data_IF_205285995730
#
_entry.id   IF_205285995730
#
_cell.length_a   1.000
_cell.length_b   1.000
_cell.length_c   1.000
_cell.angle_alpha   90.00
_cell.angle_beta   90.00
_cell.angle_gamma   90.00
#
_symmetry.space_group_name_H-M   'P 1'
#
loop_
_entity.id
_entity.type
_entity.pdbx_description
1 polymer ?
#
# COMPACT_ATOMS: atom_id res chain seq x y z
N UNK A 1 -25.07 3.39 8.19
CA UNK A 1 -23.98 3.34 6.87
C UNK A 1 -23.80 4.79 7.36
N UNK A 2 -22.78 5.43 6.47
CA UNK A 2 -22.64 6.86 6.61
C UNK A 2 -23.43 7.46 5.75
N UNK A 3 -23.94 8.51 5.90
CA UNK A 3 -25.05 9.47 4.98
C UNK A 3 -24.87 9.23 3.82
N UNK A 4 -23.80 9.33 3.31
CA UNK A 4 -23.30 9.77 1.85
C UNK A 4 -23.28 8.03 1.27
N UNK A 5 -22.96 7.23 2.38
CA UNK A 5 -23.72 5.85 1.45
C UNK A 5 -24.85 5.44 1.01
N UNK A 6 -25.52 5.87 1.82
CA UNK A 6 -27.44 5.75 1.42
C UNK A 6 -27.72 7.02 0.81
N UNK A 7 -27.14 8.10 0.57
CA UNK A 7 -27.32 9.13 -0.46
C UNK A 7 -27.11 8.29 -2.06
N UNK A 8 -26.21 7.97 -2.04
CA UNK A 8 -25.50 7.21 -2.96
C UNK A 8 -26.61 6.08 -3.75
N UNK A 9 -26.60 4.98 -2.47
CA UNK A 9 -27.73 4.28 -3.20
C UNK A 9 -29.05 5.07 -3.37
N UNK A 10 -29.58 5.61 -2.71
CA UNK A 10 -30.97 5.82 -2.94
C UNK A 10 -30.99 7.17 -4.33
N UNK A 11 -29.81 7.62 -4.67
CA UNK A 11 -29.79 8.23 -5.74
C UNK A 11 -29.64 7.47 -7.71
N UNK A 12 -29.02 6.11 -6.77
CA UNK A 12 -28.77 5.24 -7.74
C UNK A 12 -30.38 4.22 -8.42
N UNK A 13 -31.11 4.03 -7.13
CA UNK A 13 -32.17 3.31 -7.13
C UNK A 13 -33.46 4.18 -7.61
N UNK A 14 -33.38 5.64 -7.25
CA UNK A 14 -34.46 6.17 -8.31
C UNK A 14 -34.19 6.46 -9.29
N UNK A 15 -33.02 6.88 -9.84
CA UNK A 15 -32.46 6.68 -11.58
C UNK A 15 -32.96 5.35 -12.10
N UNK A 16 -32.17 4.32 -11.81
CA UNK A 16 -32.94 3.08 -12.17
C UNK A 16 -34.42 2.71 -12.26
N UNK A 17 -34.77 3.21 -11.34
CA UNK A 17 -36.22 2.97 -10.98
C UNK A 17 -37.19 3.74 -12.15
N UNK A 18 -36.67 4.73 -12.42
CA UNK A 18 -37.25 6.00 -13.08
C UNK A 18 -37.15 5.48 -14.72
N UNK A 19 -35.81 4.98 -14.90
CA UNK A 19 -35.89 4.32 -16.44
C UNK A 19 -36.31 3.17 -16.79
N UNK A 20 -36.32 2.12 -15.74
CA UNK A 20 -36.58 0.98 -16.00
C UNK A 20 -38.67 1.24 -15.57
N UNK A 21 -39.46 1.47 -14.83
CA UNK A 21 -40.70 1.05 -14.84
C UNK A 21 -41.24 2.82 -15.58
N UNK A 22 -40.95 3.77 -15.54
CA UNK A 22 -41.77 5.28 -16.30
C UNK A 22 -41.00 5.08 -17.71
N UNK A 23 -39.88 4.71 -17.79
CA UNK A 23 -39.03 4.89 -19.46
C UNK A 23 -38.89 6.28 -19.77
N UNK A 24 -37.38 6.26 -20.19
CA UNK A 24 -37.46 7.78 -20.52
C UNK A 24 -37.47 7.70 -22.22
N UNK A 25 -37.97 8.83 -22.88
CA UNK A 25 -38.17 8.59 -24.19
C UNK A 25 -36.95 8.61 -25.18
N UNK A 26 -36.17 7.62 -25.94
CA UNK A 26 -35.69 7.04 -26.71
C UNK A 26 -34.14 6.46 -25.35
N UNK A 27 -34.63 6.11 -25.10
CA UNK A 27 -33.28 5.68 -23.64
C UNK A 27 -34.21 4.10 -23.30
N UNK A 28 -33.04 3.16 -23.88
CA UNK A 28 -33.19 1.90 -23.72
C UNK A 28 -32.62 1.55 -22.19
N UNK A 29 -33.41 0.35 -21.10
CA UNK A 29 -32.63 0.39 -19.83
C UNK A 29 -31.48 -0.50 -19.95
N UNK A 30 -30.98 -1.44 -21.42
CA UNK A 30 -30.03 -2.53 -21.16
C UNK A 30 -28.48 -1.51 -21.60
N UNK A 31 -28.89 -0.56 -22.54
CA UNK A 31 -27.94 0.21 -23.19
C UNK A 31 -27.43 1.42 -21.85
N UNK A 32 -28.20 2.02 -21.16
CA UNK A 32 -28.26 2.91 -19.68
C UNK A 32 -27.69 1.90 -19.06
N UNK A 33 -28.46 0.51 -18.16
CA UNK A 33 -27.17 0.26 -17.46
C UNK A 33 -25.84 0.48 -18.11
N UNK A 34 -24.98 0.02 -18.65
CA UNK A 34 -23.84 0.02 -19.20
C UNK A 34 -23.09 1.41 -19.41
N UNK A 35 -24.14 2.12 -20.00
CA UNK A 35 -23.40 4.04 -20.22
C UNK A 35 -23.72 4.38 -18.85
N UNK A 36 -24.33 4.36 -18.10
CA UNK A 36 -24.06 4.93 -16.76
C UNK A 36 -22.86 4.59 -15.83
N UNK A 37 -22.58 3.07 -16.26
CA UNK A 37 -21.23 2.51 -15.40
C UNK A 37 -19.68 3.52 -15.72
N UNK A 38 -20.14 4.17 -16.89
CA UNK A 38 -18.83 4.49 -17.74
C UNK A 38 -18.77 5.78 -18.36
N UNK A 39 -19.38 6.70 -17.25
CA UNK A 39 -19.49 7.97 -17.29
C UNK A 39 -18.96 9.03 -17.59
N UNK A 40 -17.43 8.54 -17.07
CA UNK A 40 -16.00 9.36 -17.50
C UNK A 40 -15.01 8.72 -18.52
N UNK A 41 -15.48 7.51 -18.86
CA UNK A 41 -14.60 6.59 -20.09
C UNK A 41 -15.01 7.56 -21.29
N UNK A 42 -16.18 8.30 -21.37
CA UNK A 42 -16.61 8.49 -22.65
C UNK A 42 -16.33 10.21 -22.67
N UNK A 43 -15.62 10.77 -22.07
CA UNK A 43 -15.64 12.36 -22.54
C UNK A 43 -14.29 12.18 -23.21
N UNK A 44 -13.39 11.22 -23.34
CA UNK A 44 -12.18 10.46 -23.76
C UNK A 44 -12.69 9.96 -25.57
N UNK A 45 -14.06 9.75 -25.67
CA UNK A 45 -14.67 9.17 -27.17
C UNK A 45 -15.27 10.62 -28.20
N UNK A 46 -15.02 11.55 -27.55
CA UNK A 46 -14.91 13.14 -28.23
C UNK A 46 -14.45 13.63 -28.95
N UNK A 47 -13.30 13.49 -28.77
CA UNK A 47 -11.52 13.94 -29.56
C UNK A 47 -11.75 12.93 -30.98
N UNK A 48 -12.43 11.86 -31.12
CA UNK A 48 -11.81 11.13 -32.83
C UNK A 48 -12.62 10.91 -33.37
N UNK A 49 -13.91 11.38 -33.33
CA UNK A 49 -14.73 10.66 -34.07
C UNK A 49 -15.83 12.14 -35.06
N UNK A 50 -15.41 12.53 -36.50
CA UNK A 50 -16.06 12.62 -37.64
C UNK A 50 -17.82 12.94 -37.17
N UNK A 51 -18.07 14.28 -36.87
CA UNK A 51 -19.73 15.11 -36.87
C UNK A 51 -20.65 14.25 -37.62
N UNK A 52 -20.90 12.86 -37.76
CA UNK A 52 -21.92 11.89 -38.50
C UNK A 52 -22.22 10.99 -37.79
N UNK A 53 -22.30 10.19 -36.13
CA UNK A 53 -23.14 9.53 -35.53
C UNK A 53 -23.50 10.21 -34.57
N UNK A 54 -24.74 9.81 -34.83
CA UNK A 54 -25.88 10.55 -34.21
C UNK A 54 -25.77 10.30 -32.35
N UNK A 55 -26.06 11.58 -31.82
CA UNK A 55 -25.91 11.36 -30.66
C UNK A 55 -26.61 10.03 -29.84
N UNK A 56 -25.92 9.55 -29.21
CA UNK A 56 -27.13 8.13 -28.92
C UNK A 56 -28.22 8.68 -27.67
N UNK A 57 -29.64 8.72 -28.28
CA UNK A 57 -30.21 9.56 -26.78
C UNK A 57 -29.82 8.87 -25.34
N UNK A 58 -29.47 7.73 -25.10
CA UNK A 58 -28.85 7.11 -23.75
C UNK A 58 -27.90 8.08 -23.57
N UNK A 59 -27.01 8.18 -24.68
CA UNK A 59 -25.53 9.38 -23.49
C UNK A 59 -26.03 10.53 -23.52
N UNK A 60 -26.77 11.35 -24.62
CA UNK A 60 -27.22 12.59 -24.04
C UNK A 60 -28.17 12.83 -22.89
N UNK A 61 -28.76 11.38 -22.30
CA UNK A 61 -29.92 11.20 -20.86
C UNK A 61 -28.67 11.49 -20.04
N UNK A 62 -27.66 10.20 -20.37
CA UNK A 62 -26.86 10.77 -19.16
C UNK A 62 -25.98 11.48 -18.70
N UNK A 63 -25.79 12.22 -19.91
CA UNK A 63 -24.38 13.34 -19.54
C UNK A 63 -25.86 14.69 -19.39
N UNK A 64 -27.05 14.39 -19.41
CA UNK A 64 -27.70 15.54 -18.88
C UNK A 64 -28.53 15.59 -17.14
N UNK A 65 -27.61 14.28 -16.85
CA UNK A 65 -28.11 13.91 -15.06
C UNK A 65 -27.22 14.85 -14.04
N UNK A 66 -28.07 15.35 -13.36
CA UNK A 66 -27.58 16.27 -12.10
C UNK A 66 -26.09 15.36 -11.82
N UNK A 67 -25.33 15.89 -11.48
CA UNK A 67 -23.74 15.79 -10.68
C UNK A 67 -23.84 14.76 -9.42
N UNK A 68 -25.12 14.96 -8.84
CA UNK A 68 -25.47 13.97 -8.02
C UNK A 68 -26.05 12.55 -7.92
N UNK A 69 -26.14 12.28 -9.53
CA UNK A 69 -26.33 10.98 -9.47
C UNK A 69 -25.64 10.40 -10.86
N UNK A 70 -24.49 11.06 -11.32
CA UNK A 70 -23.32 10.57 -12.21
C UNK A 70 -22.58 10.21 -11.20
N UNK A 71 -22.15 11.11 -10.03
CA UNK A 71 -21.16 10.58 -8.90
C UNK A 71 -21.87 9.67 -8.00
N UNK A 72 -22.99 8.97 -8.07
CA UNK A 72 -23.81 7.76 -7.64
C UNK A 72 -22.86 6.68 -8.01
N UNK A 73 -22.21 5.72 -6.91
CA UNK A 73 -21.21 4.72 -7.21
C UNK A 73 -21.91 3.42 -7.86
N UNK A 74 -21.47 2.85 -8.78
CA UNK A 74 -22.33 1.81 -9.87
C UNK A 74 -22.13 0.25 -9.08
N UNK A 75 -21.58 0.74 -7.81
CA UNK A 75 -21.26 -0.47 -6.49
C UNK A 75 -22.50 -1.24 -6.49
N UNK A 76 -23.34 -0.38 -6.34
CA UNK A 76 -24.80 -0.98 -6.08
C UNK A 76 -25.72 -1.66 -7.43
N UNK A 77 -25.58 -1.40 -9.12
CA UNK A 77 -26.37 -1.30 -9.55
C UNK A 77 -27.03 -3.15 -10.69
N UNK A 78 -25.93 -4.09 -10.33
CA UNK A 78 -26.40 -5.04 -10.23
C UNK A 78 -27.36 -5.61 -9.58
N UNK A 79 -27.05 -5.48 -7.88
CA UNK A 79 -27.60 -5.53 -7.38
C UNK A 79 -29.18 -4.91 -7.11
N UNK A 80 -29.39 -3.91 -7.41
CA UNK A 80 -30.55 -2.82 -7.80
C UNK A 80 -31.43 -3.47 -9.26
N UNK A 81 -30.54 -3.34 -10.23
CA UNK A 81 -30.94 -4.31 -11.66
C UNK A 81 -32.17 -6.15 -10.97
N UNK A 82 -31.33 -6.74 -10.63
CA UNK A 82 -31.55 -8.00 -9.66
C UNK A 82 -33.17 -7.56 -8.95
N UNK A 83 -32.67 -7.03 -8.47
CA UNK A 83 -33.98 -6.36 -7.27
C UNK A 83 -35.38 -6.38 -8.55
N UNK A 84 -35.00 -5.00 -9.29
CA UNK A 84 -35.96 -4.34 -10.47
C UNK A 84 -36.82 -5.81 -11.41
N UNK A 85 -36.08 -6.42 -11.71
CA UNK A 85 -36.50 -7.73 -12.46
C UNK A 85 -36.98 -8.65 -11.94
N UNK A 86 -36.57 -9.07 -10.45
CA UNK A 86 -37.37 -10.36 -9.81
C UNK A 86 -38.45 -9.70 -8.70
N UNK A 87 -37.74 -8.70 -7.94
CA UNK A 87 -38.85 -8.37 -7.09
C UNK A 87 -38.05 -8.73 -5.35
N UNK A 88 -37.12 -9.34 -5.36
CA UNK A 88 -36.59 -9.64 -4.41
C UNK A 88 -35.08 -10.09 -4.62
N UNK A 89 -34.45 -9.81 -3.11
CA UNK A 89 -33.23 -9.81 -3.36
C UNK A 89 -32.22 -10.97 -3.62
N UNK A 90 -30.88 -11.35 -4.19
CA UNK A 90 -30.17 -12.41 -4.20
C UNK A 90 -30.11 -12.64 -3.48
N UNK A 91 -29.82 -14.09 -2.82
CA UNK A 91 -29.36 -14.68 -1.53
C UNK A 91 -27.31 -14.83 -2.24
N UNK A 92 -27.27 -14.24 -3.09
CA UNK A 92 -25.80 -14.25 -3.42
C UNK A 92 -25.27 -12.33 -3.35
N UNK A 93 -26.57 -11.82 -2.93
CA UNK A 93 -26.44 -10.52 -3.14
C UNK A 93 -25.15 -10.01 -1.89
N UNK A 94 -24.17 -9.19 -2.43
CA UNK A 94 -22.85 -8.91 -1.79
C UNK A 94 -23.19 -7.14 -1.07
N UNK A 95 -24.35 -7.05 -1.19
CA UNK A 95 -24.71 -5.57 -1.06
C UNK A 95 -23.95 -4.97 0.36
N UNK A 96 -24.46 -6.22 1.66
CA UNK A 96 -23.87 -5.79 2.87
C UNK A 96 -22.44 -5.45 3.13
N UNK A 97 -21.27 -5.99 2.63
CA UNK A 97 -20.13 -6.52 2.35
C UNK A 97 -19.36 -5.19 1.20
N UNK A 98 -20.51 -3.97 0.22
CA UNK A 98 -20.09 -3.00 0.04
C UNK A 98 -20.58 -1.92 0.61
N UNK A 99 -21.61 -1.71 1.22
CA UNK A 99 -21.43 -0.90 2.78
C UNK A 99 -21.00 -0.72 3.57
N UNK A 100 -20.22 -2.13 3.65
CA UNK A 100 -19.56 -1.54 5.45
C UNK A 100 -18.14 -1.00 4.62
N UNK A 101 -17.29 -1.72 3.22
CA UNK A 101 -16.29 -1.17 2.65
C UNK A 101 -16.39 0.38 2.45
N UNK A 102 -17.51 0.21 2.14
CA UNK A 102 -17.67 1.98 1.53
C UNK A 102 -17.96 2.41 2.33
N UNK A 103 -18.63 2.63 3.55
CA UNK A 103 -18.54 3.17 5.01
C UNK A 103 -17.07 3.37 5.53
N UNK A 104 -16.24 2.37 5.70
CA UNK A 104 -15.01 2.51 5.64
C UNK A 104 -13.74 3.25 4.78
N UNK A 105 -14.05 3.64 3.70
CA UNK A 105 -13.53 4.56 2.76
C UNK A 105 -14.05 5.92 2.74
N UNK A 106 -15.40 5.96 3.15
CA UNK A 106 -15.67 7.30 3.73
C UNK A 106 -14.98 7.84 4.67
N UNK A 107 -15.01 6.68 5.99
CA UNK A 107 -13.98 6.95 7.04
C UNK A 107 -12.77 7.51 6.88
N UNK A 108 -12.46 6.89 6.43
CA UNK A 108 -10.61 7.45 5.52
C UNK A 108 -10.65 8.53 4.68
N UNK A 109 -11.49 9.11 3.80
CA UNK A 109 -11.75 9.98 3.57
C UNK A 109 -11.47 11.22 4.06
N UNK A 110 -12.83 11.12 5.21
CA UNK A 110 -12.75 12.07 5.97
C UNK A 110 -11.69 12.24 6.95
N UNK A 111 -10.91 11.86 7.57
CA UNK A 111 -9.37 11.45 7.94
C UNK A 111 -8.45 12.42 6.96
N UNK A 112 -8.81 11.90 5.58
CA UNK A 112 -7.52 12.66 4.71
C UNK A 112 -7.84 14.20 4.82
N UNK A 113 -9.56 14.10 4.35
CA UNK A 113 -9.89 16.29 4.25
C UNK A 113 -9.51 16.62 5.69
N UNK A 114 -9.24 15.89 6.97
CA UNK A 114 -8.89 16.52 7.96
C UNK A 114 -7.65 16.99 8.21
N UNK A 115 -6.58 16.07 7.35
CA UNK A 115 -5.19 16.41 7.09
C UNK A 115 -4.49 17.45 6.02
N UNK A 116 -5.88 17.39 5.38
CA UNK A 116 -5.54 18.49 4.35
C UNK A 116 -6.42 19.86 4.55
N UNK A 117 -6.86 19.66 5.50
CA UNK A 117 -7.32 21.28 6.41
C UNK A 117 -6.15 21.68 7.13
N UNK A 118 -5.15 20.88 8.17
CA UNK A 118 -3.91 21.32 8.25
C UNK A 118 -3.34 21.79 7.60
N UNK A 119 -3.08 21.06 6.91
CA UNK A 119 -1.75 21.52 6.00
C UNK A 119 -2.20 22.90 4.89
N UNK A 120 -3.53 23.07 4.75
CA UNK A 120 -4.14 24.42 4.54
C UNK A 120 -3.60 25.71 5.29
N UNK A 121 -3.57 25.41 6.55
CA UNK A 121 -2.98 26.26 7.54
C UNK A 121 -1.39 26.63 7.25
N UNK A 122 -0.77 25.72 7.26
CA UNK A 122 0.82 25.81 6.58
C UNK A 122 1.06 26.57 5.37
N UNK A 123 0.35 25.66 4.24
CA UNK A 123 0.29 26.89 2.76
C UNK A 123 -0.32 28.00 2.79
N UNK A 124 -1.33 28.31 3.11
CA UNK A 124 -2.02 29.48 2.52
C UNK A 124 -1.52 31.03 3.71
N UNK A 125 -1.06 30.49 4.56
CA UNK A 125 -0.91 31.98 5.28
C UNK A 125 0.62 32.15 5.98
N UNK A 126 1.40 33.14 5.97
CA UNK A 126 1.95 33.71 7.14
C UNK A 126 1.78 34.45 8.03
N UNK A 127 0.38 33.88 8.67
CA UNK A 127 -0.27 34.52 10.11
C UNK A 127 0.59 33.61 10.79
N UNK A 128 0.87 34.25 12.27
CA UNK A 128 1.43 33.40 13.40
C UNK A 128 0.46 32.19 13.99
N UNK A 129 0.32 30.97 13.15
CA UNK A 129 -0.45 29.90 13.29
C UNK A 129 -0.20 28.81 14.32
N UNK A 130 1.51 28.34 14.50
CA UNK A 130 2.11 27.41 15.04
C UNK A 130 1.26 26.76 16.07
N UNK A 131 0.36 27.51 17.00
CA UNK A 131 -0.03 26.59 17.86
C UNK A 131 -0.95 25.91 17.54
N UNK A 132 -1.89 26.66 16.68
CA UNK A 132 -3.05 26.31 16.19
C UNK A 132 -2.88 24.85 15.12
N UNK A 133 -1.76 25.21 14.64
CA UNK A 133 -1.40 24.01 13.44
C UNK A 133 -0.66 22.93 14.41
N UNK A 134 0.07 22.85 15.50
CA UNK A 134 0.63 21.98 16.10
C UNK A 134 -0.60 21.08 17.03
N UNK A 135 -1.78 22.01 17.27
CA UNK A 135 -3.07 21.42 18.04
C UNK A 135 -3.94 20.41 16.96
N UNK A 136 -3.73 20.97 15.84
CA UNK A 136 -4.72 20.09 15.18
C UNK A 136 -4.06 18.64 14.89
N UNK A 137 -2.90 18.83 14.39
CA UNK A 137 -1.89 18.15 14.21
C UNK A 137 -2.18 16.81 15.13
N UNK A 138 -1.69 16.77 16.86
CA UNK A 138 -2.05 16.04 17.86
C UNK A 138 -3.61 15.65 17.96
N UNK A 139 -4.66 16.55 17.56
CA UNK A 139 -6.02 16.34 17.44
C UNK A 139 -6.04 14.75 16.29
N UNK A 140 -5.24 14.84 15.78
CA UNK A 140 -5.94 13.87 14.29
C UNK A 140 -5.56 12.79 14.77
N UNK A 141 -3.99 13.09 15.16
CA UNK A 141 -3.16 12.34 15.41
C UNK A 141 -4.01 11.07 16.32
N UNK A 142 -4.32 11.84 17.45
CA UNK A 142 -5.12 10.89 18.50
C UNK A 142 -6.28 10.29 18.35
N UNK A 143 -7.43 10.42 17.47
CA UNK A 143 -8.22 10.27 17.06
C UNK A 143 -8.62 9.28 15.94
N UNK A 144 -7.24 9.50 14.98
CA UNK A 144 -7.66 8.57 13.92
C UNK A 144 -6.47 8.22 13.57
N UNK A 145 -5.47 7.71 14.27
CA UNK A 145 -3.99 7.44 13.78
C UNK A 145 -4.01 6.61 13.00
N UNK A 146 -4.58 5.14 12.84
CA UNK A 146 -4.66 4.34 12.07
C UNK A 146 -5.40 4.16 10.76
N UNK A 147 -5.91 5.57 10.32
CA UNK A 147 -6.58 5.71 9.33
C UNK A 147 -5.80 7.08 8.85
N UNK A 148 -5.30 7.47 9.23
CA UNK A 148 -4.09 8.29 8.61
C UNK A 148 -2.96 8.29 7.40
N UNK A 149 -3.13 8.00 6.23
CA UNK A 149 -1.96 7.67 5.16
C UNK A 149 -0.71 7.57 5.37
N UNK A 150 0.04 6.89 5.32
CA UNK A 150 1.57 6.88 6.30
C UNK A 150 2.03 7.72 5.41
N UNK A 151 2.34 8.38 4.11
CA UNK A 151 3.36 9.13 3.52
C UNK A 151 2.31 10.66 4.44
N UNK A 152 1.29 10.76 4.44
CA UNK A 152 0.67 12.23 5.30
C UNK A 152 0.86 12.26 6.62
N UNK A 153 0.98 10.81 7.55
CA UNK A 153 1.45 10.84 8.85
C UNK A 153 3.03 11.10 8.98
N UNK A 154 3.60 10.67 8.01
CA UNK A 154 5.47 10.90 7.80
C UNK A 154 5.19 12.54 7.74
N UNK A 155 4.60 13.26 6.71
CA UNK A 155 4.77 14.18 6.68
C UNK A 155 4.48 15.50 7.99
N UNK A 156 3.35 15.01 8.51
CA UNK A 156 2.75 15.49 9.61
C UNK A 156 3.75 15.43 10.73
N UNK A 157 4.65 14.46 11.20
CA UNK A 157 5.66 13.85 12.06
C UNK A 157 6.90 14.25 11.80
N UNK A 158 7.64 14.69 10.24
CA UNK A 158 8.60 15.25 10.29
C UNK A 158 8.37 17.17 10.59
N UNK A 159 7.08 17.30 10.24
CA UNK A 159 7.15 18.89 9.94
C UNK A 159 6.99 19.42 12.10
N UNK A 160 6.65 18.29 12.89
CA UNK A 160 6.22 18.37 14.35
C UNK A 160 8.00 18.37 15.30
N UNK A 161 8.77 17.10 14.41
CA UNK A 161 10.16 17.01 14.22
C UNK A 161 10.94 18.42 14.30
N UNK A 162 11.05 18.90 13.36
CA UNK A 162 11.30 20.65 12.77
C UNK A 162 10.51 21.37 13.95
N UNK A 163 9.63 21.42 14.15
CA UNK A 163 9.26 22.38 15.42
C UNK A 163 9.71 22.28 17.02
N UNK A 164 10.54 21.51 16.93
CA UNK A 164 10.94 20.84 17.94
C UNK A 164 10.07 20.10 19.31
N UNK A 165 9.28 19.40 18.69
CA UNK A 165 7.89 18.91 19.31
C UNK A 165 8.75 17.53 19.24
N UNK A 166 9.03 16.51 20.70
CA UNK A 166 8.75 14.88 20.85
C UNK A 166 8.13 14.42 20.52
N UNK A 167 8.17 13.90 19.34
CA UNK A 167 7.16 12.46 19.12
C UNK A 167 7.84 11.22 19.05
N UNK A 168 8.26 10.88 19.77
CA UNK A 168 8.44 9.33 20.64
C UNK A 168 7.56 8.46 20.65
N UNK A 169 6.51 9.63 21.33
CA UNK A 169 5.22 8.54 21.60
C UNK A 169 4.45 8.15 20.70
N UNK A 170 4.40 9.03 20.00
CA UNK A 170 3.21 9.51 18.91
C UNK A 170 3.98 8.36 17.51
N UNK A 171 5.12 7.99 16.89
CA UNK A 171 6.01 7.26 16.16
C UNK A 171 5.87 5.74 16.93
N UNK A 172 5.83 5.38 18.48
CA UNK A 172 6.02 4.50 19.25
C UNK A 172 4.17 3.42 19.19
N UNK A 173 3.30 4.39 19.19
CA UNK A 173 1.96 4.17 19.14
C UNK A 173 1.67 3.99 17.50
N UNK A 174 2.08 4.71 16.65
CA UNK A 174 1.73 4.54 15.08
C UNK A 174 2.62 3.04 14.84
N UNK A 175 3.76 2.41 15.09
CA UNK A 175 4.43 1.42 14.44
C UNK A 175 3.91 0.42 15.25
N UNK A 176 3.28 0.42 16.96
CA UNK A 176 2.63 -0.61 17.90
C UNK A 176 1.54 -0.80 16.35
N UNK A 177 0.43 0.13 16.40
CA UNK A 177 -0.90 -0.13 15.69
C UNK A 177 -0.66 -0.43 14.31
N UNK A 178 0.83 0.13 13.62
CA UNK A 178 0.65 -0.72 12.31
C UNK A 178 1.24 -2.29 12.03
N UNK A 179 1.77 -2.55 13.36
CA UNK A 179 2.63 -4.41 12.91
C UNK A 179 1.53 -5.03 13.50
N UNK A 180 0.26 -4.35 14.19
CA UNK A 180 -0.65 -5.13 14.54
C UNK A 180 -1.85 -5.55 13.28
N UNK A 181 -1.61 -4.89 12.07
CA UNK A 181 -2.26 -5.02 10.67
C UNK A 181 -2.16 -6.84 10.23
N UNK A 182 -3.28 -7.28 9.91
CA UNK A 182 -3.11 -8.49 9.40
C UNK A 182 -2.14 -9.23 8.15
N UNK A 183 -1.81 -7.86 7.11
CA UNK A 183 -1.00 -7.62 6.22
C UNK A 183 0.31 -6.50 6.31
N UNK A 184 0.63 -6.07 7.49
CA UNK A 184 1.50 -5.33 8.02
C UNK A 184 2.73 -5.96 7.33
N UNK A 185 3.81 -6.95 7.20
CA UNK A 185 4.59 -7.39 6.41
C UNK A 185 4.67 -7.17 4.83
N UNK A 186 3.64 -7.41 4.14
CA UNK A 186 3.35 -7.42 2.89
C UNK A 186 3.06 -5.39 2.97
N UNK A 187 2.46 -4.33 3.85
CA UNK A 187 2.20 -3.11 3.39
C UNK A 187 3.39 -2.75 3.53
N UNK A 188 4.48 -2.92 5.04
CA UNK A 188 6.21 -2.37 5.04
C UNK A 188 6.53 -2.42 3.81
N UNK A 189 6.64 -3.21 2.99
CA UNK A 189 7.17 -4.01 1.47
C UNK A 189 6.99 -2.63 0.33
N UNK A 190 5.93 -3.48 0.91
CA UNK A 190 5.04 -2.17 -0.38
C UNK A 190 5.09 -0.76 -0.29
N UNK A 191 5.07 0.21 1.04
CA UNK A 191 5.34 1.45 1.15
C UNK A 191 6.83 2.11 1.92
N UNK A 192 7.50 1.24 1.70
CA UNK A 192 9.09 0.52 2.67
C UNK A 192 9.74 2.33 2.28
N UNK A 193 9.59 2.59 1.03
CA UNK A 193 9.99 4.20 0.61
C UNK A 193 9.27 5.09 1.47
N UNK A 194 7.81 5.29 1.34
CA UNK A 194 7.18 5.97 2.30
C UNK A 194 7.33 6.31 3.60
N UNK A 195 7.43 5.11 4.50
CA UNK A 195 7.75 4.79 5.78
C UNK A 195 9.27 5.81 6.24
N UNK A 196 10.16 4.90 5.58
CA UNK A 196 11.36 5.83 5.36
C UNK A 196 11.80 7.19 5.19
N UNK A 197 10.55 7.46 4.86
CA UNK A 197 10.73 8.97 4.85
C UNK A 197 10.68 10.12 6.39
N UNK A 198 10.40 8.98 6.93
CA UNK A 198 11.15 9.14 8.50
C UNK A 198 11.78 7.90 9.05
N UNK A 199 13.15 7.84 9.44
CA UNK A 199 14.06 6.73 9.52
C UNK A 199 13.64 6.05 10.93
N UNK A 200 13.11 6.96 11.97
CA UNK A 200 13.44 6.50 13.46
C UNK A 200 11.62 5.58 13.19
N UNK A 201 10.58 6.20 12.83
CA UNK A 201 9.76 5.26 12.26
C UNK A 201 9.78 3.73 11.49
N UNK A 202 10.65 3.90 10.79
CA UNK A 202 10.92 2.72 9.89
C UNK A 202 11.53 1.64 10.51
N UNK A 203 12.83 2.18 11.15
CA UNK A 203 13.50 1.11 12.30
C UNK A 203 12.64 0.84 13.18
N UNK A 204 11.68 1.60 14.11
CA UNK A 204 10.79 0.76 14.78
C UNK A 204 10.15 0.00 14.12
N UNK A 205 9.01 0.48 13.04
CA UNK A 205 8.47 -1.00 12.65
C UNK A 205 8.96 -1.93 11.95
N UNK A 206 10.48 -1.81 11.09
CA UNK A 206 11.77 -2.90 11.35
C UNK A 206 11.51 -4.12 12.24
N UNK A 207 11.97 -3.48 13.41
CA UNK A 207 11.86 -4.22 14.65
C UNK A 207 11.13 -4.65 14.98
N UNK A 208 9.85 -3.80 15.11
CA UNK A 208 8.22 -4.79 15.75
C UNK A 208 7.92 -5.90 14.89
N UNK A 209 8.34 -5.97 13.32
CA UNK A 209 7.90 -6.76 12.45
C UNK A 209 9.14 -8.19 12.89
N UNK A 210 10.39 -7.54 12.80
CA UNK A 210 11.29 -9.13 12.81
C UNK A 210 11.13 -9.59 14.43
N UNK A 211 10.58 -9.00 15.67
CA UNK A 211 10.33 -9.25 16.42
C UNK A 211 9.05 -10.17 16.71
N UNK A 212 7.90 -9.90 16.02
CA UNK A 212 6.86 -10.57 15.90
C UNK A 212 6.86 -12.14 15.17
N UNK A 213 7.99 -12.19 13.74
CA UNK A 213 7.96 -13.27 13.21
C UNK A 213 9.09 -13.70 12.70
N UNK A 214 10.09 -14.02 14.22
CA UNK A 214 11.78 -14.39 13.84
C UNK A 214 11.68 -14.93 12.72
N UNK A 215 10.73 -16.03 12.61
CA UNK A 215 11.04 -17.39 11.64
C UNK A 215 11.09 -16.74 10.49
N UNK A 216 10.35 -15.45 9.89
CA UNK A 216 10.98 -14.94 8.07
C UNK A 216 11.81 -13.93 8.42
N UNK A 217 12.40 -13.64 9.10
CA UNK A 217 13.49 -12.89 9.55
C UNK A 217 14.80 -13.78 9.49
N UNK A 218 14.48 -15.07 9.59
CA UNK A 218 15.77 -16.27 9.63
C UNK A 218 16.52 -16.12 8.41
N UNK A 219 17.79 -16.12 9.04
CA UNK A 219 18.92 -15.76 7.93
C UNK A 219 18.79 -17.21 6.68
N UNK A 220 18.51 -18.28 7.40
CA UNK A 220 18.33 -19.85 6.52
C UNK A 220 17.77 -19.40 5.24
N UNK A 221 16.50 -19.31 6.05
CA UNK A 221 15.12 -19.17 5.37
C UNK A 221 15.56 -18.55 4.10
N UNK A 222 16.05 -17.19 4.18
CA UNK A 222 16.52 -15.99 3.43
C UNK A 222 16.72 -16.61 2.48
N UNK A 223 17.90 -17.33 2.95
CA UNK A 223 19.35 -18.03 1.81
C UNK A 223 18.80 -18.61 1.33
N UNK A 224 17.88 -19.91 1.74
CA UNK A 224 17.01 -20.72 1.03
C UNK A 224 16.01 -20.37 -0.11
N UNK A 225 15.16 -19.30 0.46
CA UNK A 225 14.31 -18.47 -0.22
C UNK A 225 15.16 -17.42 -1.75
N UNK A 226 16.34 -17.07 -1.64
CA UNK A 226 17.49 -16.52 -2.65
C UNK A 226 17.97 -17.65 -3.13
N UNK A 227 18.33 -18.15 -3.04
CA UNK A 227 19.12 -19.52 -3.47
C UNK A 227 18.06 -20.03 -4.61
N UNK A 228 17.41 -20.25 -4.39
CA UNK A 228 15.59 -20.80 -5.12
C UNK A 228 15.14 -20.05 -6.11
N UNK A 229 15.68 -18.67 -6.31
CA UNK A 229 15.45 -18.09 -7.33
C UNK A 229 13.92 -16.89 -7.07
N UNK A 230 13.30 -16.93 -5.96
CA UNK A 230 12.39 -16.55 -5.80
C UNK A 230 12.33 -15.37 -4.66
N UNK A 231 13.17 -14.60 -5.27
CA UNK A 231 13.61 -12.87 -3.96
C UNK A 231 13.05 -11.84 -4.79
N UNK A 232 12.58 -10.62 -3.93
CA UNK A 232 12.45 -9.46 -4.29
C UNK A 232 13.09 -8.35 -3.74
N UNK A 233 13.37 -7.24 -3.44
CA UNK A 233 14.00 -6.09 -2.96
C UNK A 233 13.78 -5.99 -1.60
N UNK A 234 12.37 -6.62 -1.10
CA UNK A 234 12.24 -6.98 0.51
C UNK A 234 13.45 -7.50 1.17
N UNK A 235 13.50 -9.07 0.16
CA UNK A 235 14.44 -10.22 0.84
C UNK A 235 15.94 -9.82 0.71
N UNK A 236 16.42 -9.01 -0.12
CA UNK A 236 17.30 -8.07 -0.28
C UNK A 236 18.27 -7.16 0.58
N UNK A 237 17.10 -6.35 0.98
CA UNK A 237 17.27 -5.58 2.29
C UNK A 237 17.36 -6.20 3.83
N UNK A 238 16.99 -7.55 4.09
CA UNK A 238 16.38 -8.51 5.41
C UNK A 238 18.11 -9.17 4.92
N UNK A 239 18.35 -9.43 4.20
CA UNK A 239 19.64 -10.08 3.59
C UNK A 239 21.13 -9.73 4.50
N UNK A 240 20.91 -7.88 3.96
CA UNK A 240 21.68 -7.02 4.02
C UNK A 240 21.68 -6.23 5.60
N UNK A 241 20.84 -6.62 6.34
CA UNK A 241 20.45 -6.21 7.50
C UNK A 241 21.26 -7.16 8.59
N UNK A 242 21.59 -7.92 8.38
CA UNK A 242 22.27 -8.77 9.22
C UNK A 242 23.68 -8.33 9.30
N UNK A 243 24.72 -8.91 10.26
CA UNK A 243 26.09 -8.41 10.56
C UNK A 243 26.93 -9.43 9.74
N UNK A 244 28.35 -9.03 9.90
CA UNK A 244 29.05 -9.94 9.53
C UNK A 244 29.42 -11.36 10.34
N UNK A 245 29.19 -11.13 12.10
CA UNK A 245 29.52 -11.91 12.74
C UNK A 245 27.75 -13.40 12.66
N UNK A 246 26.91 -12.54 11.93
CA UNK A 246 25.69 -13.88 11.97
C UNK A 246 26.14 -14.34 10.63
N UNK A 247 26.62 -14.23 9.68
CA UNK A 247 26.96 -14.85 8.63
C UNK A 247 28.00 -15.36 8.83
N UNK A 248 29.11 -15.25 9.66
CA UNK A 248 30.07 -16.39 10.26
C UNK A 248 29.09 -17.06 11.14
N UNK A 249 28.01 -17.24 11.90
CA UNK A 249 27.88 -17.94 12.86
C UNK A 249 26.98 -19.13 11.85
N UNK A 250 26.09 -18.42 10.70
CA UNK A 250 25.41 -19.58 9.96
C UNK A 250 26.19 -20.32 9.03
N UNK A 251 27.79 -19.80 8.49
CA UNK A 251 28.08 -20.59 7.93
C UNK A 251 28.89 -21.89 8.19
N UNK A 252 29.30 -21.61 9.74
CA UNK A 252 29.66 -22.71 10.82
C UNK A 252 28.69 -23.86 10.99
N UNK A 253 27.22 -22.95 11.22
CA UNK A 253 26.16 -23.85 12.16
C UNK A 253 25.62 -24.61 10.71
N UNK A 254 25.70 -23.85 9.54
CA UNK A 254 24.83 -24.71 8.15
C UNK A 254 25.27 -26.21 8.02
N UNK A 255 24.57 -27.04 8.20
CA UNK A 255 24.89 -28.65 8.47
C UNK A 255 24.77 -29.13 6.82
N UNK A 256 24.08 -28.48 6.03
CA UNK A 256 24.49 -28.70 4.52
C UNK A 256 24.34 -27.94 3.72
N UNK A 257 25.13 -27.79 2.22
CA UNK A 257 25.19 -27.15 1.13
C UNK A 257 25.55 -25.58 1.62
N UNK A 258 26.31 -25.43 2.22
CA UNK A 258 26.81 -23.78 3.12
C UNK A 258 27.57 -23.88 1.96
N UNK A 259 28.44 -23.97 1.38
CA UNK A 259 29.18 -23.61 0.24
C UNK A 259 28.29 -23.15 -0.96
N UNK A 260 27.48 -24.08 -1.57
CA UNK A 260 26.91 -23.89 -2.84
C UNK A 260 25.73 -22.39 -2.36
N UNK A 261 25.11 -22.71 -1.06
CA UNK A 261 24.17 -21.49 -0.57
C UNK A 261 25.01 -19.80 -0.97
N UNK A 262 26.35 -19.91 -0.45
CA UNK A 262 26.94 -18.68 -0.06
C UNK A 262 27.29 -18.22 -1.70
N UNK A 263 27.64 -19.00 -2.41
CA UNK A 263 27.78 -18.52 -3.93
C UNK A 263 26.28 -18.30 -4.21
N UNK A 264 25.45 -18.65 -4.04
CA UNK A 264 24.09 -19.03 -5.08
C UNK A 264 23.21 -17.83 -4.53
N UNK A 265 23.71 -16.95 -3.27
CA UNK A 265 22.88 -15.53 -2.89
C UNK A 265 23.75 -14.27 -2.23
N UNK A 266 24.60 -14.80 -1.59
CA UNK A 266 25.26 -13.86 -0.65
C UNK A 266 26.76 -13.47 -1.38
N UNK A 267 27.40 -13.99 -2.46
CA UNK A 267 28.35 -13.64 -3.12
C UNK A 267 27.64 -13.73 -5.10
N UNK A 268 26.05 -13.83 -5.10
CA UNK A 268 25.54 -13.70 -6.43
C UNK A 268 25.92 -12.32 -7.30
N UNK A 269 25.61 -11.33 -6.11
CA UNK A 269 26.01 -9.95 -6.42
C UNK A 269 27.26 -9.55 -7.15
N UNK A 270 28.00 -10.74 -6.96
CA UNK A 270 29.80 -9.75 -6.76
C UNK A 270 29.76 -9.65 -8.46
N UNK A 271 29.11 -10.61 -9.35
CA UNK A 271 29.37 -10.29 -10.69
C UNK A 271 28.34 -9.36 -12.00
N UNK A 272 27.45 -8.56 -10.50
CA UNK A 272 26.92 -8.13 -11.47
C UNK A 272 27.23 -6.70 -12.13
N UNK A 273 27.00 -5.80 -13.33
CA UNK A 273 27.46 -4.55 -13.84
C UNK A 273 26.58 -3.22 -12.82
N UNK A 274 25.73 -3.41 -12.33
CA UNK A 274 25.18 -2.46 -11.44
C UNK A 274 24.48 -3.14 -10.47
N UNK A 275 25.23 -3.55 -9.28
CA UNK A 275 24.84 -3.61 -8.28
C UNK A 275 24.85 -2.70 -7.39
N UNK A 276 22.80 -2.22 -6.25
CA UNK A 276 22.82 -1.58 -5.77
C UNK A 276 23.91 -1.56 -4.54
N UNK A 277 23.56 -0.48 -3.69
CA UNK A 277 24.46 -0.35 -2.35
C UNK A 277 24.25 -1.78 -1.40
N UNK A 278 22.99 -2.08 -1.18
CA UNK A 278 22.62 -3.10 -0.25
C UNK A 278 23.37 -4.60 -0.68
N UNK A 279 23.38 -4.18 -1.91
CA UNK A 279 23.85 -5.74 -2.61
C UNK A 279 25.41 -5.88 -2.57
N UNK A 280 25.85 -4.44 -3.30
CA UNK A 280 27.71 -4.60 -2.58
C UNK A 280 27.50 -4.52 -1.01
N UNK A 281 27.22 -4.39 0.02
CA UNK A 281 27.48 -3.93 1.52
C UNK A 281 26.87 -6.04 1.73
N UNK A 282 25.98 -6.82 0.99
CA UNK A 282 25.81 -8.28 1.77
C UNK A 282 27.14 -8.82 0.85
N UNK A 283 27.55 -8.40 -0.46
CA UNK A 283 28.73 -9.14 -0.49
C UNK A 283 29.86 -8.78 0.02
N UNK A 284 30.11 -8.01 0.69
CA UNK A 284 31.48 -7.42 1.36
C UNK A 284 31.34 -7.84 2.18
N UNK A 285 30.26 -8.07 3.68
CA UNK A 285 29.89 -8.50 4.79
C UNK A 285 30.17 -9.71 4.46
N UNK A 286 29.88 -10.92 3.47
CA UNK A 286 30.22 -12.13 2.95
C UNK A 286 31.56 -12.58 2.77
N UNK A 287 32.37 -12.11 1.99
CA UNK A 287 33.63 -11.69 2.18
C UNK A 287 34.40 -12.40 3.09
N UNK A 288 34.12 -10.83 4.25
CA UNK A 288 34.82 -10.36 5.67
C UNK A 288 34.25 -11.80 6.28
N UNK A 289 33.25 -12.10 6.38
CA UNK A 289 33.07 -13.39 6.87
C UNK A 289 33.50 -14.72 6.50
N UNK A 290 33.77 -15.27 5.25
CA UNK A 290 34.67 -16.25 4.58
C UNK A 290 36.18 -16.06 5.16
N UNK A 291 36.57 -14.65 4.88
CA UNK A 291 37.96 -14.53 5.50
C UNK A 291 38.13 -14.89 6.94
N UNK A 292 36.91 -14.52 7.77
CA UNK A 292 37.15 -15.00 9.05
C UNK A 292 37.11 -16.43 9.26
N UNK A 293 35.90 -17.36 8.51
CA UNK A 293 35.49 -18.59 8.50
C UNK A 293 36.86 -19.17 7.97
N UNK A 294 38.06 -18.65 6.86
CA UNK A 294 39.13 -19.47 6.18
C UNK A 294 39.98 -19.17 7.47
N UNK A 295 40.35 -17.98 8.42
CA UNK A 295 41.52 -18.28 9.69
C UNK A 295 40.79 -19.43 11.05
N UNK A 296 39.90 -19.74 10.59
CA UNK A 296 39.30 -20.75 11.68
C UNK A 296 40.15 -22.17 11.50
N UNK A 297 40.13 -22.77 10.45
CA UNK A 297 40.95 -24.05 10.09
C UNK A 297 41.91 -24.17 8.91
N UNK A 298 43.08 -25.24 8.62
CA UNK A 298 42.84 -25.20 7.04
C UNK A 298 42.51 -25.78 6.02
N UNK A 299 41.52 -26.69 6.32
CA UNK A 299 40.38 -27.02 6.23
C UNK A 299 39.40 -25.61 5.53
N UNK A 300 39.23 -25.07 6.17
CA UNK A 300 38.40 -24.10 6.03
C UNK A 300 38.36 -23.00 4.91
N UNK A 301 39.96 -23.08 5.14
CA UNK A 301 40.83 -22.60 4.11
C UNK A 301 40.55 -22.72 3.25
N UNK A 302 40.90 -23.96 2.41
CA UNK A 302 40.61 -24.49 1.28
C UNK A 302 39.13 -24.38 0.59
N UNK A 303 38.56 -24.67 1.62
CA UNK A 303 36.83 -24.49 1.35
C UNK A 303 36.56 -22.98 0.62
N UNK A 304 36.98 -22.25 1.78
CA UNK A 304 37.24 -20.54 1.06
C UNK A 304 37.58 -20.40 -0.09
N UNK A 305 38.56 -20.84 -0.32
CA UNK A 305 39.41 -20.43 -1.27
C UNK A 305 38.99 -21.03 -2.72
N UNK A 306 38.22 -22.09 -2.85
CA UNK A 306 37.32 -22.80 -4.14
C UNK A 306 36.50 -21.62 -4.43
N UNK A 307 36.03 -21.10 -3.35
CA UNK A 307 34.31 -20.13 -3.31
C UNK A 307 34.86 -18.79 -4.28
N UNK A 308 36.00 -18.23 -3.48
CA UNK A 308 36.62 -16.71 -3.83
C UNK A 308 37.49 -16.82 -5.27
N UNK A 309 38.11 -17.84 -5.41
CA UNK A 309 39.14 -17.74 -6.21
C UNK A 309 38.15 -18.44 -7.98
N UNK A 310 36.74 -18.78 -7.36
CA UNK A 310 36.26 -19.13 -9.13
C UNK A 310 35.14 -17.63 -9.62
#
# INVERSE_FOLDING_TARGET
AEDKVRESFINRLVLFSVVYYFGVPGVDYASFKESIKNVHAFDYMLDDKDEKEEVNSVYSFVNSLDVIYERAESAFDDDIDFYLKNGYVSSESNILNIIKEKNEQYRDNRVLCEVYKIWDVFRNSFKDNESEFIFQIERVINDSLLRIPIGQFVGLINVLIKLDRDCNNIIEAYADAFVNKDNAYATFNSLRVEIFGNEELGFRIEKKLKDRNPDDYNLDKIIKKIARGRFNHSDVNILNSFSKDDYVNWILSCDQDALNLVEETMLKFKGMQHPTDEQKSITDKAIEALEEVASKSTLNKLRVNKILNH
#
